data_IF_721407628813
#
_entry.id   IF_721407628813
#
_cell.length_a   1.000
_cell.length_b   1.000
_cell.length_c   1.000
_cell.angle_alpha   90.00
_cell.angle_beta   90.00
_cell.angle_gamma   90.00
#
_symmetry.space_group_name_H-M   'P 1'
#
loop_
_entity.id
_entity.type
_entity.pdbx_description
1 polymer ?
#
# COMPACT_ATOMS: atom_id res chain seq x y z
N UNK A 1 -17.63 11.05 0.99
CA UNK A 1 -16.40 10.26 0.63
C UNK A 1 -16.73 9.97 -0.44
N UNK A 2 -15.95 9.28 -1.28
CA UNK A 2 -15.79 8.29 -2.94
C UNK A 2 -14.89 7.55 -2.85
N UNK A 3 -15.64 5.90 -3.48
CA UNK A 3 -14.89 5.28 -3.58
C UNK A 3 -15.09 4.09 -4.69
N UNK A 4 -14.27 3.26 -5.11
CA UNK A 4 -14.13 2.63 -6.60
C UNK A 4 -12.85 1.71 -6.54
N UNK A 5 -13.91 0.25 -6.40
CA UNK A 5 -12.60 -0.68 -6.76
C UNK A 5 -12.37 -0.71 -8.47
N UNK A 6 -10.69 -1.31 -8.65
CA UNK A 6 -10.07 -1.39 -9.45
C UNK A 6 -9.03 -2.84 -10.13
N UNK A 7 -9.72 -3.37 -10.60
CA UNK A 7 -8.70 -4.99 -10.93
C UNK A 7 -7.61 -4.71 -12.25
N UNK A 8 -6.35 -4.62 -11.83
CA UNK A 8 -5.66 -4.62 -12.54
C UNK A 8 -5.03 -6.44 -13.25
N UNK A 9 -5.46 -6.49 -14.56
CA UNK A 9 -5.41 -8.19 -14.68
C UNK A 9 -4.33 -8.60 -15.32
N UNK A 10 -3.82 -9.66 -15.03
CA UNK A 10 -2.61 -10.55 -15.60
C UNK A 10 -1.31 -9.71 -14.72
N UNK A 11 -1.46 -8.69 -14.00
CA UNK A 11 -0.57 -8.14 -12.90
C UNK A 11 -0.29 -9.09 -11.25
N UNK A 12 0.82 -9.54 -11.30
CA UNK A 12 1.84 -10.02 -10.12
C UNK A 12 1.90 -9.08 -9.32
N UNK A 13 2.47 -8.34 -9.34
CA UNK A 13 3.08 -6.90 -8.69
C UNK A 13 2.64 -5.93 -8.85
N UNK A 14 2.55 -4.57 -7.69
CA UNK A 14 1.61 -3.80 -7.53
C UNK A 14 2.83 -2.37 -7.16
N UNK A 15 3.32 -1.41 -7.57
CA UNK A 15 3.96 -0.63 -7.33
C UNK A 15 3.56 0.75 -7.27
N UNK A 16 4.05 2.46 -6.60
CA UNK A 16 3.72 3.30 -6.12
C UNK A 16 3.42 3.78 -5.30
N UNK A 17 2.12 4.45 -5.16
CA UNK A 17 1.86 4.65 -3.66
C UNK A 17 2.86 5.47 -2.79
N UNK A 18 3.92 6.11 -3.30
CA UNK A 18 4.21 7.00 -2.90
C UNK A 18 3.77 8.14 -1.32
N UNK A 19 3.82 8.43 -0.66
CA UNK A 19 5.38 7.96 0.29
C UNK A 19 5.37 7.12 1.14
N UNK A 20 6.23 6.21 1.75
CA UNK A 20 6.38 5.36 2.45
C UNK A 20 7.75 4.67 2.63
N UNK A 21 7.93 3.91 4.04
CA UNK A 21 9.22 3.25 4.22
C UNK A 21 9.51 2.18 4.35
N UNK A 22 8.97 1.60 2.76
CA UNK A 22 8.65 -0.11 2.39
C UNK A 22 9.34 -0.01 1.58
N UNK A 23 9.82 -1.38 0.94
CA UNK A 23 10.21 -2.02 -0.25
C UNK A 23 9.49 -1.34 -1.54
N UNK A 24 9.73 -1.49 -2.39
CA UNK A 24 9.44 -0.95 -3.52
C UNK A 24 7.87 -1.77 -4.58
N UNK A 25 7.86 -2.90 -4.30
CA UNK A 25 6.84 -4.11 -4.42
C UNK A 25 5.63 -3.46 -3.15
N UNK A 26 4.35 -3.11 -3.42
CA UNK A 26 3.16 -3.34 -2.62
C UNK A 26 3.12 -4.61 -2.38
N UNK A 27 2.45 -5.01 -0.73
CA UNK A 27 1.91 -5.79 -0.23
C UNK A 27 0.04 -5.81 -0.38
N UNK A 28 -0.10 -6.97 -0.12
CA UNK A 28 -1.74 -6.94 0.17
C UNK A 28 -2.17 -6.32 1.36
N UNK A 29 -2.80 -5.62 1.64
CA UNK A 29 -3.48 -4.99 2.49
C UNK A 29 -4.70 -5.62 3.56
N UNK A 30 -5.94 -6.73 2.96
CA UNK A 30 -6.53 -7.38 3.24
C UNK A 30 -5.90 -8.33 4.00
N UNK A 31 -6.52 -8.78 4.89
CA UNK A 31 -6.42 -9.66 6.24
C UNK A 31 -6.51 -9.53 7.33
N UNK A 32 -6.83 -10.55 8.74
CA UNK A 32 -7.16 -9.85 9.95
C UNK A 32 -5.48 -8.67 10.85
N UNK A 33 -6.31 -7.97 11.28
CA UNK A 33 -4.93 -6.65 11.68
C UNK A 33 -4.09 -8.24 12.52
N UNK A 34 -3.01 -7.53 12.37
CA UNK A 34 -1.58 -8.39 13.57
C UNK A 34 -2.04 -7.31 14.65
N UNK A 35 -2.15 -7.16 15.51
CA UNK A 35 -2.49 -6.84 16.82
C UNK A 35 -0.28 -6.37 16.96
N UNK A 36 -0.36 -4.75 17.41
CA UNK A 36 1.10 -4.65 17.42
C UNK A 36 1.83 -5.41 18.30
N UNK A 37 0.99 -5.86 19.96
CA UNK A 37 2.03 -7.00 20.66
C UNK A 37 2.01 -8.81 20.38
N UNK A 38 1.81 -8.97 18.67
CA UNK A 38 1.58 -9.91 18.40
C UNK A 38 2.82 -9.78 17.28
N UNK A 39 2.84 -8.82 16.37
CA UNK A 39 4.41 -8.78 15.57
C UNK A 39 5.63 -9.47 16.34
N UNK A 40 5.92 -10.45 15.63
CA UNK A 40 7.13 -10.65 15.92
C UNK A 40 7.96 -9.22 15.94
N UNK A 41 9.58 -10.00 16.52
CA UNK A 41 10.65 -8.49 16.67
C UNK A 41 11.00 -7.84 15.32
N UNK A 42 10.60 -8.96 14.28
CA UNK A 42 11.34 -8.60 12.64
C UNK A 42 9.78 -8.84 11.87
N UNK A 43 8.63 -8.42 12.07
CA UNK A 43 7.56 -8.63 11.18
C UNK A 43 7.82 -8.37 9.69
N UNK A 44 7.31 -9.52 8.71
CA UNK A 44 7.44 -9.37 7.81
C UNK A 44 6.71 -7.59 6.98
N UNK A 45 7.46 -7.07 5.79
CA UNK A 45 6.99 -6.10 5.48
C UNK A 45 5.25 -5.37 5.33
N UNK A 46 4.92 -4.60 5.73
CA UNK A 46 3.39 -4.61 5.83
C UNK A 46 2.72 -5.43 6.64
N UNK A 47 2.45 -4.95 7.97
CA UNK A 47 1.00 -5.76 8.34
C UNK A 47 -0.35 -5.89 7.80
N UNK A 48 -1.01 -7.04 7.75
CA UNK A 48 -2.13 -7.32 6.83
C UNK A 48 -3.29 -6.64 7.99
N UNK A 49 -4.46 -6.31 7.13
CA UNK A 49 -5.67 -5.49 7.89
C UNK A 49 -5.15 -3.73 7.88
N UNK A 50 -4.44 -3.47 7.42
CA UNK A 50 -4.66 -1.62 7.08
C UNK A 50 -4.26 -1.19 6.03
N UNK A 51 -5.03 -0.31 5.04
CA UNK A 51 -4.30 0.03 3.68
C UNK A 51 -3.35 1.18 4.10
N UNK A 52 -2.70 1.53 2.27
CA UNK A 52 -2.28 2.21 2.61
C UNK A 52 -3.23 3.88 2.51
N UNK A 53 -2.28 4.27 3.24
CA UNK A 53 -3.12 5.59 3.84
C UNK A 53 -1.83 6.94 2.64
N UNK A 54 -2.91 7.78 1.85
CA UNK A 54 -2.31 8.95 1.49
C UNK A 54 -2.81 10.06 1.82
N UNK A 55 -2.24 11.25 2.86
CA UNK A 55 -2.36 11.89 4.05
C UNK A 55 -1.28 12.47 4.41
N UNK A 56 -0.81 13.88 3.70
CA UNK A 56 0.76 14.42 4.31
C UNK A 56 0.84 14.63 5.60
N UNK A 57 1.30 14.37 6.28
CA UNK A 57 2.13 14.37 7.59
C UNK A 57 3.17 14.46 7.97
N UNK A 58 3.10 15.04 9.18
CA UNK A 58 4.73 15.15 9.62
C UNK A 58 4.84 14.14 10.97
N UNK A 59 5.75 13.36 10.21
CA UNK A 59 5.55 12.14 11.29
C UNK A 59 7.18 12.16 11.70
N UNK A 60 7.43 12.30 13.25
CA UNK A 60 8.30 12.47 14.16
C UNK A 60 9.06 11.07 14.07
N UNK A 61 10.29 10.92 14.06
CA UNK A 61 10.91 9.62 14.06
C UNK A 61 10.51 8.33 13.24
N UNK A 62 10.11 8.32 12.00
CA UNK A 62 9.48 7.37 11.62
C UNK A 62 10.11 5.78 11.20
N UNK A 63 9.65 4.89 11.58
CA UNK A 63 10.17 3.68 11.40
C UNK A 63 10.26 3.12 9.95
N UNK A 64 11.63 3.00 9.75
CA UNK A 64 12.29 2.22 8.38
C UNK A 64 12.31 0.55 8.25
N UNK A 65 12.25 0.13 9.66
CA UNK A 65 12.83 -1.39 10.15
C UNK A 65 11.18 -1.88 10.48
N UNK A 66 10.47 -1.36 10.98
CA UNK A 66 8.84 -2.09 11.51
C UNK A 66 7.90 -1.84 10.17
N UNK A 67 7.40 -3.35 9.85
CA UNK A 67 6.09 -3.42 8.98
C UNK A 67 5.08 -2.03 9.17
N UNK A 68 5.22 -0.84 9.22
CA UNK A 68 4.36 -0.34 9.80
C UNK A 68 4.22 0.86 8.41
N UNK A 69 4.36 0.11 7.10
CA UNK A 69 4.65 0.55 5.86
C UNK A 69 2.97 1.42 5.59
N UNK A 70 2.49 1.44 6.12
CA UNK A 70 0.79 1.74 5.48
C UNK A 70 1.06 3.61 6.41
N UNK A 71 2.03 3.66 7.15
CA UNK A 71 1.74 4.90 7.52
C UNK A 71 2.32 5.66 6.52
N UNK A 72 1.06 7.03 6.41
CA UNK A 72 1.31 8.17 5.76
C UNK A 72 2.79 8.95 6.20
N UNK A 73 3.35 9.72 5.10
CA UNK A 73 4.36 10.93 5.40
C UNK A 73 4.24 11.75 4.66
N UNK A 74 5.28 12.42 4.58
CA UNK A 74 5.23 14.00 4.04
C UNK A 74 4.79 14.08 2.18
N UNK A 75 4.44 13.10 1.55
CA UNK A 75 3.99 13.78 0.04
C UNK A 75 3.00 13.02 -0.40
N UNK A 76 1.91 13.10 -1.07
CA UNK A 76 1.32 11.56 -1.59
C UNK A 76 1.44 11.56 -3.72
N UNK A 77 1.44 10.84 -3.76
CA UNK A 77 1.35 10.70 -5.24
C UNK A 77 0.45 9.26 -5.67
N UNK A 78 -0.90 9.58 -6.39
CA UNK A 78 -1.92 8.64 -5.76
C UNK A 78 -1.98 8.24 -7.40
N UNK A 79 -0.76 7.17 -7.63
CA UNK A 79 -0.52 6.72 -8.63
C UNK A 79 -0.24 5.23 -8.66
N UNK A 80 -0.85 4.31 -8.74
CA UNK A 80 -0.71 2.99 -8.29
C UNK A 80 -0.21 2.09 -10.20
N UNK A 81 0.50 1.33 -9.99
CA UNK A 81 1.36 0.19 -11.27
C UNK A 81 1.14 -0.92 -11.06
N UNK A 82 0.47 -1.43 -11.86
CA UNK A 82 0.27 -3.10 -12.16
C UNK A 82 1.33 -3.68 -13.14
N UNK A 83 2.19 -4.60 -12.53
CA UNK A 83 3.07 -5.09 -13.65
C UNK A 83 3.08 -6.82 -13.69
N UNK A 84 3.43 -7.49 -14.50
CA UNK A 84 3.38 -8.84 -14.80
C UNK A 84 4.17 -9.46 -15.74
N UNK A 85 3.51 -10.58 -16.20
CA UNK A 85 4.41 -11.60 -17.64
C UNK A 85 3.86 -10.51 -18.74
N UNK A 86 3.23 -9.51 -18.89
CA UNK A 86 2.30 -9.00 -19.77
C UNK A 86 2.60 -7.37 -20.14
N UNK A 87 2.06 -6.24 -20.50
CA UNK A 87 2.09 -4.86 -20.29
C UNK A 87 2.03 -4.42 -18.50
N UNK A 88 2.53 -3.41 -18.58
CA UNK A 88 2.41 -2.64 -17.43
C UNK A 88 0.79 -1.65 -17.67
N UNK A 89 0.31 -1.84 -16.15
CA UNK A 89 -1.15 -0.99 -16.37
C UNK A 89 -0.71 -0.08 -15.17
N UNK A 90 -1.66 0.57 -15.07
CA UNK A 90 -2.00 1.72 -13.79
C UNK A 90 -3.19 2.56 -13.75
N UNK A 91 -3.24 2.76 -12.49
CA UNK A 91 -4.20 3.97 -12.25
C UNK A 91 -3.60 5.22 -11.63
N UNK A 92 -4.23 6.43 -12.00
CA UNK A 92 -4.05 7.81 -11.38
C UNK A 92 -5.68 8.18 -10.90
N UNK A 93 -5.31 8.42 -9.29
CA UNK A 93 -6.66 8.32 -9.05
C UNK A 93 -6.42 10.01 -8.39
N UNK A 94 -6.55 11.14 -9.29
CA UNK A 94 -6.71 12.25 -9.34
C UNK A 94 -7.27 12.98 -8.23
N UNK A 95 -7.15 12.76 -7.09
CA UNK A 95 -7.92 13.11 -5.75
C UNK A 95 -7.06 13.97 -4.83
N UNK A 96 -7.08 14.74 -4.42
CA UNK A 96 -6.50 15.78 -3.72
C UNK A 96 -6.72 15.52 -2.32
N UNK A 97 -7.50 14.86 -1.95
CA UNK A 97 -8.18 14.88 -0.11
C UNK A 97 -7.54 13.38 0.18
N UNK A 98 -7.60 13.35 1.75
CA UNK A 98 -7.51 12.13 2.11
C UNK A 98 -7.86 10.51 1.70
N UNK A 99 -6.82 9.39 1.02
CA UNK A 99 -7.28 8.23 -0.16
C UNK A 99 -6.69 7.56 0.51
N UNK A 100 -7.38 6.27 1.54
CA UNK A 100 -7.40 5.33 1.89
C UNK A 100 -7.34 3.70 0.71
N UNK A 101 -6.10 3.24 0.28
CA UNK A 101 -5.91 2.56 -0.76
C UNK A 101 -6.11 0.86 0.13
N UNK A 102 -6.84 0.08 -0.38
CA UNK A 102 -6.46 -1.60 0.04
C UNK A 102 -6.12 -2.04 -1.00
N UNK A 103 -5.31 -3.42 -1.13
CA UNK A 103 -4.81 -4.35 -2.27
C UNK A 103 -4.99 -5.73 -1.89
N UNK A 104 -5.14 -6.49 -2.75
CA UNK A 104 -5.53 -7.53 -2.55
C UNK A 104 -5.20 -8.78 -3.82
N UNK A 105 -4.73 -9.60 -4.03
CA UNK A 105 -3.76 -10.35 -4.97
C UNK A 105 -4.69 -11.43 -5.18
N UNK A 106 -5.55 -11.39 -6.18
CA UNK A 106 -6.43 -12.56 -6.54
C UNK A 106 -5.16 -14.21 -6.87
N UNK A 107 -5.39 -15.20 -6.07
CA UNK A 107 -4.48 -16.37 -6.24
C UNK A 107 -5.04 -17.34 -7.50
N UNK A 108 -4.94 -16.75 -8.64
CA UNK A 108 -5.54 -17.33 -9.84
C UNK A 108 -5.37 -17.04 -11.38
N UNK A 109 -5.09 -16.59 -11.48
CA UNK A 109 -4.72 -15.31 -12.67
C UNK A 109 -3.89 -15.78 -13.41
#
# INVERSE_FOLDING_TARGET
SVGMDVRLAGCSHAYGLSERATPLPLHDTKGPKTPPECLPDNPPPGARGEPYRLYNLDVFGYDTRLGFGYQPLYGSVPLLLGSGGGPATGVLWLNPSETLVDLETEAGG
#
